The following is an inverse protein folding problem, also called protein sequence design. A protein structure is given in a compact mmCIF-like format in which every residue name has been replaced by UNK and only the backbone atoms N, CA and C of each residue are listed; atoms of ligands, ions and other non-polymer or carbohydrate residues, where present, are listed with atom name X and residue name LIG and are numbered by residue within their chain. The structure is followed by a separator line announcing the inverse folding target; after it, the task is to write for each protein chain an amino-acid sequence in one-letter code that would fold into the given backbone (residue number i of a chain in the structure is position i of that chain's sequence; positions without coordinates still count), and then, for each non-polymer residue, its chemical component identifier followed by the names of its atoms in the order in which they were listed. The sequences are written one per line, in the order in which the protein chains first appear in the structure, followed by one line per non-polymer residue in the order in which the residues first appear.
data_IF_651040027504
#
_entry.id   IF_651040027504
#
_cell.length_a   1.000
_cell.length_b   1.000
_cell.length_c   1.000
_cell.angle_alpha   90.00
_cell.angle_beta   90.00
_cell.angle_gamma   90.00
#
_symmetry.space_group_name_H-M   'P 1'
#
loop_
_entity.id
_entity.type
_entity.pdbx_description
1 polymer ?
#
# COMPACT_ATOMS: atom_id res chain seq x y z
N UNK A 1 18.05 -55.70 0.98
CA UNK A 1 18.28 -57.26 0.46
C UNK A 1 17.09 -57.54 2.02
N UNK A 2 15.90 -58.37 1.95
CA UNK A 2 15.19 -58.83 2.60
C UNK A 2 14.12 -57.56 2.97
N UNK A 3 12.85 -58.21 3.10
CA UNK A 3 12.15 -59.03 2.53
C UNK A 3 10.18 -59.27 2.57
N UNK A 4 9.94 -60.19 0.92
CA UNK A 4 8.86 -61.03 1.52
C UNK A 4 7.29 -59.74 1.93
N UNK A 5 6.64 -60.25 0.76
CA UNK A 5 5.03 -59.87 1.01
C UNK A 5 4.33 -61.09 1.61
N UNK A 6 3.17 -60.82 2.29
CA UNK A 6 2.41 -61.37 1.56
C UNK A 6 0.37 -60.51 1.24
N UNK A 7 -0.38 -61.35 0.21
CA UNK A 7 -1.74 -60.97 0.44
C UNK A 7 -2.37 -62.04 1.06
N UNK A 8 -3.84 -62.27 1.64
CA UNK A 8 -5.40 -61.14 0.68
C UNK A 8 -5.89 -60.59 1.87
N UNK A 9 -6.98 -60.72 2.24
CA UNK A 9 -8.40 -61.80 2.04
C UNK A 9 -9.71 -60.83 1.62
N UNK A 10 -10.37 -61.08 1.66
CA UNK A 10 -12.16 -60.30 1.63
C UNK A 10 -13.07 -60.53 2.38
N UNK A 11 -14.09 -60.35 2.69
CA UNK A 11 -15.22 -60.62 3.31
C UNK A 11 -16.14 -58.94 2.95
N UNK A 12 -17.56 -59.28 2.94
CA UNK A 12 -18.77 -58.66 2.05
C UNK A 12 -19.78 -58.08 3.73
N UNK A 13 -20.13 -57.35 3.43
CA UNK A 13 -21.45 -56.72 4.23
C UNK A 13 -21.77 -55.63 3.16
N UNK A 14 -23.45 -55.54 3.05
CA UNK A 14 -23.35 -54.17 3.03
C UNK A 14 -25.34 -53.33 2.98
N UNK A 15 -25.63 -52.35 2.66
CA UNK A 15 -27.43 -52.09 2.60
C UNK A 15 -27.57 -51.61 3.73
N UNK A 16 -28.86 -50.50 3.99
CA UNK A 16 -28.85 -49.52 2.95
C UNK A 16 -28.85 -48.36 3.62
N UNK A 17 -28.80 -46.92 3.34
CA UNK A 17 -29.92 -45.83 3.68
C UNK A 17 -31.09 -45.53 2.25
N UNK A 18 -32.29 -45.22 2.96
CA UNK A 18 -33.20 -44.94 2.08
C UNK A 18 -33.38 -43.38 1.29
N UNK A 19 -34.06 -43.56 0.20
CA UNK A 19 -34.76 -42.14 -0.46
C UNK A 19 -36.08 -41.84 0.50
N UNK A 20 -36.06 -40.87 0.39
CA UNK A 20 -37.49 -40.13 0.46
C UNK A 20 -37.75 -38.41 -0.19
N UNK A 21 -38.86 -37.54 -0.47
CA UNK A 21 -38.77 -37.25 -1.15
C UNK A 21 -40.04 -35.92 -0.99
N UNK A 22 -39.79 -34.21 -1.37
CA UNK A 22 -40.73 -33.42 -1.09
C UNK A 22 -41.88 -32.97 -0.22
N UNK A 23 -41.68 -31.47 -0.02
CA UNK A 23 -42.60 -30.22 0.06
C UNK A 23 -43.85 -30.55 1.24
N UNK A 24 -44.51 -29.74 1.99
CA UNK A 24 -44.86 -28.39 1.32
C UNK A 24 -44.84 -27.51 2.63
N UNK A 25 -45.26 -26.07 2.72
CA UNK A 25 -45.55 -24.83 3.42
C UNK A 25 -45.85 -25.09 4.58
N UNK A 26 -45.39 -23.86 5.17
CA UNK A 26 -46.31 -23.20 6.29
C UNK A 26 -45.89 -21.59 6.16
N UNK A 27 -46.57 -20.60 5.92
CA UNK A 27 -46.33 -19.12 6.08
C UNK A 27 -46.50 -18.65 7.85
N UNK A 28 -45.82 -17.71 7.92
CA UNK A 28 -46.16 -16.73 9.69
C UNK A 28 -45.15 -15.48 8.99
N UNK A 29 -46.59 -14.93 8.99
CA UNK A 29 -46.26 -13.40 9.33
C UNK A 29 -46.87 -12.81 10.42
N UNK A 30 -45.98 -11.83 11.39
CA UNK A 30 -46.22 -11.28 12.39
C UNK A 30 -45.66 -9.85 12.58
N UNK A 31 -46.20 -9.35 11.99
CA UNK A 31 -47.37 -7.62 12.48
C UNK A 31 -46.03 -6.99 13.53
N UNK A 32 -45.71 -5.78 13.20
CA UNK A 32 -45.40 -4.82 14.26
C UNK A 32 -46.68 -4.64 15.19
N UNK A 33 -46.55 -4.00 16.33
CA UNK A 33 -47.62 -3.48 17.23
C UNK A 33 -47.03 -2.32 17.94
N UNK A 34 -47.75 -1.18 18.35
CA UNK A 34 -47.43 0.17 19.08
C UNK A 34 -47.31 -0.46 20.89
N UNK A 35 -46.22 -0.21 21.36
CA UNK A 35 -46.15 0.54 22.68
C UNK A 35 -45.80 1.65 22.76
N UNK A 36 -47.02 2.91 23.47
CA UNK A 36 -46.45 4.56 23.65
C UNK A 36 -46.23 4.75 25.13
N UNK A 37 -46.07 5.46 25.46
CA UNK A 37 -46.20 6.33 26.89
C UNK A 37 -45.35 6.13 27.80
N UNK A 38 -44.63 6.85 29.33
CA UNK A 38 -44.77 8.40 29.00
C UNK A 38 -43.88 9.00 29.96
N UNK A 39 -43.74 10.51 29.62
CA UNK A 39 -42.50 11.39 30.57
C UNK A 39 -41.75 11.49 29.98
N UNK A 40 -41.25 13.05 29.34
CA UNK A 40 -41.16 14.18 30.12
C UNK A 40 -40.06 14.16 31.19
N UNK A 41 -39.28 15.77 31.51
CA UNK A 41 -38.45 16.37 30.14
C UNK A 41 -37.31 16.85 30.45
N UNK A 42 -36.18 17.81 29.99
CA UNK A 42 -37.00 18.43 29.01
C UNK A 42 -35.70 19.36 28.31
N UNK A 43 -36.02 20.29 27.23
CA UNK A 43 -36.36 21.29 26.60
C UNK A 43 -36.02 22.21 25.23
N UNK A 44 -36.89 23.03 24.32
CA UNK A 44 -36.44 23.99 23.74
C UNK A 44 -35.55 23.55 22.62
N UNK A 45 -36.25 22.76 21.23
CA UNK A 45 -35.68 23.36 19.91
C UNK A 45 -36.48 24.07 19.24
N UNK A 46 -36.08 25.12 18.32
CA UNK A 46 -36.77 25.60 17.08
C UNK A 46 -36.68 24.33 16.40
N UNK A 47 -38.01 24.01 15.94
CA UNK A 47 -38.63 23.24 14.42
C UNK A 47 -38.61 23.68 12.76
N UNK A 48 -38.58 23.16 11.91
CA UNK A 48 -38.34 23.95 10.64
C UNK A 48 -40.18 23.45 9.70
N UNK A 49 -40.02 24.80 9.39
CA UNK A 49 -41.08 24.36 7.71
C UNK A 49 -40.91 25.04 6.81
N UNK A 50 -41.18 24.74 5.74
CA UNK A 50 -41.82 23.50 5.27
C UNK A 50 -42.37 23.61 3.25
N UNK A 51 -41.57 22.39 2.74
CA UNK A 51 -41.99 22.59 1.19
C UNK A 51 -43.40 22.90 0.96
N UNK A 52 -43.54 23.48 -0.41
CA UNK A 52 -44.21 24.22 -1.15
C UNK A 52 -43.67 23.87 -3.24
N UNK A 53 -44.43 23.82 -3.70
CA UNK A 53 -43.84 23.90 -5.21
C UNK A 53 -44.50 24.44 -6.05
N UNK A 54 -44.34 24.83 -7.40
CA UNK A 54 -45.50 25.35 -8.50
C UNK A 54 -44.28 25.87 -9.54
N UNK A 55 -45.43 25.29 -11.06
CA UNK A 55 -44.67 25.52 -11.83
C UNK A 55 -45.13 27.02 -12.79
N UNK A 56 -44.43 27.45 -13.65
CA UNK A 56 -44.32 28.64 -14.01
C UNK A 56 -43.17 28.84 -15.06
N UNK A 57 -43.17 28.75 -16.18
CA UNK A 57 -42.79 29.34 -17.62
C UNK A 57 -41.77 29.57 -17.98
N UNK A 58 -41.82 30.15 -19.48
CA UNK A 58 -40.55 29.96 -19.96
C UNK A 58 -39.37 31.61 -19.95
N UNK A 59 -38.52 31.61 -20.36
CA UNK A 59 -37.83 32.60 -21.04
C UNK A 59 -36.47 31.68 -22.01
N UNK A 60 -36.45 32.16 -23.11
CA UNK A 60 -35.19 31.74 -23.76
C UNK A 60 -34.07 32.82 -23.49
N UNK A 61 -32.98 32.91 -23.50
CA UNK A 61 -31.41 33.13 -23.41
C UNK A 61 -30.93 32.62 -24.84
N UNK A 62 -30.55 33.46 -26.06
CA UNK A 62 -29.92 33.11 -27.21
C UNK A 62 -28.44 32.92 -27.38
N UNK A 63 -28.08 32.46 -27.64
CA UNK A 63 -26.25 31.87 -27.94
C UNK A 63 -25.24 33.26 -28.16
N UNK A 64 -24.67 33.10 -28.01
CA UNK A 64 -23.35 34.47 -28.23
C UNK A 64 -23.44 34.06 -29.75
N UNK A 65 -23.37 34.90 -30.76
CA UNK A 65 -22.87 34.30 -32.14
C UNK A 65 -21.32 34.71 -32.23
N UNK A 66 -20.46 33.86 -32.68
CA UNK A 66 -18.73 34.66 -33.25
C UNK A 66 -19.75 34.78 -34.53
N UNK A 67 -19.01 35.84 -35.28
CA UNK A 67 -18.78 36.49 -36.54
C UNK A 67 -17.43 37.01 -37.06
N UNK A 68 -17.55 35.83 -38.63
CA UNK A 68 -16.16 35.38 -39.12
C UNK A 68 -15.69 36.79 -40.11
N UNK A 69 -14.69 37.05 -40.60
CA UNK A 69 -13.89 37.86 -41.77
C UNK A 69 -14.34 39.30 -41.98
N UNK A 70 -13.63 39.77 -42.70
CA UNK A 70 -12.38 39.07 -43.37
C UNK A 70 -10.69 39.71 -43.20
N UNK A 71 -10.08 39.60 -43.87
CA UNK A 71 -8.28 39.73 -43.69
C UNK A 71 -8.02 40.86 -44.49
N UNK A 72 -6.67 41.55 -44.41
CA UNK A 72 -5.98 41.64 -45.25
C UNK A 72 -4.02 41.46 -44.30
N UNK A 73 -3.38 41.27 -45.13
CA UNK A 73 -1.99 40.81 -44.91
C UNK A 73 -1.01 41.94 -44.47
N UNK A 74 -0.40 42.50 -43.71
CA UNK A 74 0.65 42.77 -43.78
C UNK A 74 1.54 42.38 -42.35
N UNK A 75 3.28 42.28 -41.99
CA UNK A 75 4.03 42.86 -40.89
C UNK A 75 4.07 41.43 -39.92
N UNK A 76 4.40 40.27 -40.34
CA UNK A 76 5.44 39.43 -39.36
C UNK A 76 6.91 39.47 -39.45
N UNK A 77 7.42 40.54 -38.58
CA UNK A 77 9.01 40.44 -38.19
C UNK A 77 9.36 41.26 -36.85
N UNK A 78 8.39 41.57 -36.47
CA UNK A 78 8.98 42.39 -35.20
C UNK A 78 8.52 41.99 -33.95
N UNK A 79 8.04 40.91 -33.63
CA UNK A 79 8.01 40.11 -32.23
C UNK A 79 8.81 39.22 -31.91
N UNK A 80 9.44 38.47 -32.79
CA UNK A 80 10.29 37.62 -32.30
C UNK A 80 11.88 37.70 -31.59
N UNK A 81 11.90 39.26 -32.46
CA UNK A 81 13.67 39.49 -31.41
C UNK A 81 12.88 39.88 -29.94
N UNK A 82 11.75 40.37 -29.79
CA UNK A 82 11.47 41.07 -27.99
C UNK A 82 11.67 39.50 -26.86
N UNK A 83 10.92 38.40 -27.46
CA UNK A 83 10.74 37.27 -27.03
C UNK A 83 12.25 36.33 -26.54
N UNK A 84 13.06 36.80 -27.61
CA UNK A 84 14.60 36.40 -27.74
C UNK A 84 15.24 36.99 -26.65
N UNK A 85 15.26 38.36 -26.75
CA UNK A 85 16.15 39.14 -26.02
C UNK A 85 15.89 38.83 -23.88
N UNK A 86 14.51 38.30 -23.68
CA UNK A 86 13.69 38.33 -22.42
C UNK A 86 14.30 36.80 -22.14
N UNK A 87 14.25 36.07 -23.17
CA UNK A 87 14.84 34.47 -22.79
C UNK A 87 16.47 34.65 -22.27
N UNK A 88 17.25 35.50 -23.09
CA UNK A 88 18.74 35.14 -22.71
C UNK A 88 18.78 36.34 -21.66
N UNK A 89 18.18 36.88 -20.99
CA UNK A 89 18.16 37.80 -19.82
C UNK A 89 17.78 37.04 -18.63
N UNK A 90 17.14 36.23 -18.85
CA UNK A 90 16.95 35.05 -17.34
C UNK A 90 17.46 33.88 -17.61
N UNK A 91 18.32 33.47 -18.78
CA UNK A 91 19.59 32.79 -18.22
C UNK A 91 20.97 32.89 -17.88
N UNK A 92 20.84 34.35 -18.11
CA UNK A 92 22.09 35.26 -17.55
C UNK A 92 22.10 35.14 -16.24
N UNK A 93 20.68 35.77 -15.58
CA UNK A 93 20.56 35.75 -14.20
C UNK A 93 20.71 34.45 -13.17
N UNK A 94 20.36 33.64 -14.15
CA UNK A 94 20.65 32.12 -13.53
C UNK A 94 21.94 32.18 -13.34
N UNK A 95 22.67 31.86 -14.70
CA UNK A 95 24.04 32.06 -14.49
C UNK A 95 25.18 32.56 -13.38
N UNK A 96 24.66 33.38 -13.14
CA UNK A 96 25.27 34.67 -12.80
C UNK A 96 25.37 33.64 -10.76
N UNK A 97 24.34 32.84 -10.71
CA UNK A 97 24.04 32.62 -9.41
C UNK A 97 24.17 31.34 -8.88
N UNK A 98 25.13 30.40 -10.07
CA UNK A 98 25.55 29.34 -9.98
C UNK A 98 26.90 30.08 -9.40
N UNK A 99 27.67 30.53 -10.32
CA UNK A 99 28.94 31.35 -10.87
C UNK A 99 29.38 31.96 -8.88
N UNK A 100 28.60 32.48 -8.55
CA UNK A 100 28.32 33.08 -7.15
C UNK A 100 28.65 31.99 -5.68
N UNK A 101 28.17 31.38 -6.07
CA UNK A 101 27.94 30.07 -5.17
C UNK A 101 29.22 29.24 -4.94
N UNK A 102 29.62 28.77 -6.00
CA UNK A 102 31.33 28.48 -6.70
C UNK A 102 31.94 28.67 -5.87
N UNK A 103 32.60 30.35 -5.97
CA UNK A 103 33.41 32.06 -5.86
C UNK A 103 33.29 31.57 -4.17
N UNK A 104 32.37 31.99 -3.70
CA UNK A 104 32.19 32.06 -2.16
C UNK A 104 32.77 30.59 -1.85
N UNK A 105 32.78 29.90 -1.76
CA UNK A 105 33.53 28.28 -1.64
C UNK A 105 34.33 28.30 -1.80
N UNK A 106 35.16 28.69 -2.95
CA UNK A 106 36.41 28.45 -3.58
C UNK A 106 37.02 29.81 -2.56
N UNK A 107 36.80 31.16 -2.53
CA UNK A 107 36.97 32.04 -1.30
C UNK A 107 37.39 31.92 -0.01
N UNK A 108 36.18 30.93 0.48
CA UNK A 108 36.99 30.44 1.73
C UNK A 108 38.08 29.10 1.48
N UNK A 109 38.50 28.69 1.47
CA UNK A 109 39.21 27.83 0.70
C UNK A 109 40.62 28.84 0.78
N UNK A 110 40.99 29.52 0.28
CA UNK A 110 42.04 30.71 -0.34
C UNK A 110 42.26 31.33 0.75
N UNK A 111 41.90 31.25 2.08
CA UNK A 111 42.44 32.49 3.20
C UNK A 111 42.74 31.67 4.00
N UNK A 112 43.64 29.84 3.82
CA UNK A 112 43.96 29.44 5.11
C UNK A 112 45.52 29.14 4.57
N UNK A 113 46.32 30.19 4.63
CA UNK A 113 47.90 30.26 4.60
C UNK A 113 48.46 31.12 5.83
N UNK A 114 48.72 30.69 6.75
CA UNK A 114 49.11 31.68 7.97
C UNK A 114 49.18 30.92 9.33
N UNK A 115 48.84 29.93 10.08
CA UNK A 115 49.56 29.60 11.03
C UNK A 115 49.27 27.59 10.86
N UNK A 116 50.46 27.14 11.47
CA UNK A 116 50.49 25.82 12.16
C UNK A 116 49.24 25.44 12.87
N UNK A 117 48.13 25.61 12.55
CA UNK A 117 46.74 25.07 12.68
C UNK A 117 46.94 23.33 12.76
N UNK A 118 46.79 22.94 13.70
CA UNK A 118 46.56 21.71 13.77
C UNK A 118 45.61 21.25 12.95
N UNK A 119 44.99 20.38 12.09
CA UNK A 119 44.18 20.12 11.24
C UNK A 119 43.05 19.04 12.04
N UNK A 120 42.16 19.73 12.98
CA UNK A 120 40.86 19.18 13.48
C UNK A 120 39.55 19.03 12.30
N UNK A 121 40.04 17.68 11.72
CA UNK A 121 39.00 17.22 10.29
C UNK A 121 37.63 17.18 11.18
N UNK A 122 36.61 17.24 10.50
CA UNK A 122 35.24 17.28 10.43
C UNK A 122 34.94 15.99 10.26
N UNK A 123 35.13 15.53 11.93
CA UNK A 123 34.31 14.00 12.50
C UNK A 123 32.60 14.23 12.37
N UNK A 124 31.83 13.56 11.14
CA UNK A 124 30.92 13.51 11.19
C UNK A 124 30.38 12.02 11.19
N UNK A 125 30.03 11.04 12.05
CA UNK A 125 30.05 9.65 11.59
C UNK A 125 28.42 9.50 11.59
N UNK A 126 28.62 8.11 10.68
CA UNK A 126 26.98 8.03 10.44
C UNK A 126 26.24 7.48 11.88
N UNK A 127 24.80 7.50 12.10
CA UNK A 127 24.05 7.38 12.84
C UNK A 127 23.98 5.71 12.72
N UNK A 128 23.59 5.56 14.06
CA UNK A 128 23.09 3.46 14.39
C UNK A 128 22.34 3.65 13.57
N UNK A 129 21.29 3.94 13.30
CA UNK A 129 19.95 3.77 12.81
C UNK A 129 20.33 3.95 11.35
N UNK A 130 21.34 4.62 10.79
CA UNK A 130 21.77 4.68 9.48
C UNK A 130 22.51 3.34 8.74
N UNK A 131 23.48 3.15 9.81
CA UNK A 131 24.65 1.81 10.06
C UNK A 131 23.54 0.54 10.18
N UNK A 132 22.58 0.39 10.65
CA UNK A 132 21.60 -0.78 10.33
C UNK A 132 20.70 -1.22 9.44
N UNK A 133 20.45 0.21 8.41
CA UNK A 133 19.37 0.31 7.57
C UNK A 133 20.68 0.02 5.88
N UNK A 134 20.00 -2.01 5.93
CA UNK A 134 20.46 -2.50 4.95
C UNK A 134 19.22 -3.02 4.05
N UNK A 135 19.37 -2.79 2.82
CA UNK A 135 18.73 -4.04 1.83
C UNK A 135 19.80 -4.61 1.57
N UNK A 136 19.87 -6.28 1.82
CA UNK A 136 20.51 -7.48 1.13
C UNK A 136 19.87 -7.61 0.11
N UNK A 137 19.23 -7.31 -0.67
CA UNK A 137 18.36 -7.68 -1.87
C UNK A 137 18.99 -6.68 -3.03
N UNK A 138 18.72 -5.17 -2.77
CA UNK A 138 19.41 -4.45 -3.45
C UNK A 138 20.45 -3.84 -4.36
N UNK A 139 21.33 -4.15 -3.79
CA UNK A 139 23.16 -4.27 -4.37
C UNK A 139 23.12 -6.08 -5.62
N UNK A 140 22.40 -6.24 -5.16
CA UNK A 140 22.45 -7.52 -6.03
C UNK A 140 21.33 -7.45 -7.49
N UNK A 141 20.41 -7.05 -7.42
CA UNK A 141 19.69 -6.14 -8.47
C UNK A 141 20.45 -5.28 -8.90
N UNK A 142 20.73 -3.62 -8.40
CA UNK A 142 21.42 -2.79 -9.03
C UNK A 142 22.47 -3.23 -9.68
N UNK A 143 23.36 -4.25 -9.56
CA UNK A 143 24.36 -4.75 -10.25
C UNK A 143 23.93 -5.27 -11.68
N UNK A 144 22.75 -6.31 -11.66
CA UNK A 144 22.46 -7.10 -12.75
C UNK A 144 21.93 -6.03 -13.39
N UNK A 145 21.15 -4.80 -13.49
CA UNK A 145 20.23 -3.87 -14.13
C UNK A 145 21.04 -2.72 -14.19
N UNK A 146 22.27 -2.30 -13.37
CA UNK A 146 23.63 -1.70 -14.17
C UNK A 146 24.08 -2.75 -15.45
N UNK A 147 24.58 -3.82 -14.83
CA UNK A 147 25.12 -4.60 -16.53
C UNK A 147 24.43 -4.38 -17.44
N UNK A 148 22.96 -4.65 -17.42
CA UNK A 148 22.41 -4.51 -18.44
C UNK A 148 22.05 -3.07 -19.24
N UNK A 149 22.19 -2.09 -18.70
CA UNK A 149 21.79 -0.66 -18.88
C UNK A 149 23.26 -0.30 -19.35
N UNK A 150 24.32 -0.89 -19.04
CA UNK A 150 25.83 -0.39 -19.63
C UNK A 150 25.72 -1.10 -20.86
N UNK A 151 25.01 -2.12 -21.51
CA UNK A 151 25.28 -2.96 -23.08
C UNK A 151 25.92 -4.25 -22.59
N UNK A 152 26.04 -4.70 -21.47
CA UNK A 152 26.64 -6.11 -21.11
C UNK A 152 26.02 -6.86 -22.37
N UNK A 153 26.97 -7.37 -22.94
CA UNK A 153 27.33 -8.19 -24.10
C UNK A 153 27.70 -9.45 -23.39
N UNK A 154 26.37 -11.03 -23.60
CA UNK A 154 26.45 -12.28 -22.99
C UNK A 154 27.63 -12.72 -24.08
N UNK A 155 28.67 -13.54 -23.34
CA UNK A 155 29.27 -14.33 -24.09
C UNK A 155 28.82 -15.33 -25.24
N UNK A 156 27.59 -15.78 -25.38
CA UNK A 156 27.29 -16.26 -26.11
C UNK A 156 26.25 -15.52 -27.17
N UNK A 157 26.29 -14.46 -27.31
CA UNK A 157 25.96 -13.33 -28.04
C UNK A 157 24.43 -12.69 -28.03
N UNK A 158 24.04 -13.32 -26.79
CA UNK A 158 22.36 -13.21 -26.84
C UNK A 158 22.17 -11.61 -26.12
N UNK A 159 21.27 -11.19 -26.28
CA UNK A 159 20.44 -9.70 -25.51
C UNK A 159 20.29 -10.13 -23.76
N UNK A 160 20.50 -9.50 -23.29
CA UNK A 160 19.74 -10.62 -21.57
C UNK A 160 18.04 -9.90 -21.03
N UNK A 161 17.31 -10.63 -20.82
CA UNK A 161 15.92 -10.59 -20.30
C UNK A 161 15.94 -10.46 -18.92
N UNK A 162 15.63 -9.15 -18.28
CA UNK A 162 15.85 -9.51 -16.88
C UNK A 162 14.56 -10.06 -16.47
N UNK A 163 14.11 -11.16 -15.37
CA UNK A 163 13.63 -11.40 -14.58
C UNK A 163 13.47 -11.01 -13.46
N UNK A 164 14.27 -10.03 -13.30
CA UNK A 164 14.25 -9.61 -11.63
C UNK A 164 13.80 -8.14 -11.19
N UNK A 165 13.53 -7.60 -12.57
CA UNK A 165 13.12 -6.27 -12.69
C UNK A 165 11.67 -6.34 -12.16
N UNK A 166 11.26 -6.07 -10.69
CA UNK A 166 10.22 -6.30 -10.06
C UNK A 166 8.90 -4.76 -10.42
N UNK A 167 9.18 -4.13 -11.16
CA UNK A 167 8.44 -2.65 -11.79
C UNK A 167 7.49 -3.16 -12.72
N UNK A 168 6.22 -3.22 -12.67
CA UNK A 168 5.33 -3.37 -13.33
C UNK A 168 5.45 -2.42 -14.87
N UNK A 169 5.36 -1.36 -14.75
CA UNK A 169 5.75 0.58 -15.47
C UNK A 169 6.38 -0.32 -16.19
N UNK A 170 7.78 -0.76 -16.23
CA UNK A 170 9.17 -0.69 -16.99
C UNK A 170 8.27 -1.82 -18.55
N UNK A 171 7.01 -2.23 -18.42
CA UNK A 171 6.93 -3.10 -19.35
C UNK A 171 5.74 -2.22 -20.68
N UNK A 172 5.73 -2.27 -21.15
CA UNK A 172 4.94 -1.49 -22.53
C UNK A 172 3.47 -2.17 -22.60
N UNK A 173 3.42 -3.43 -22.10
CA UNK A 173 2.40 -4.57 -22.32
C UNK A 173 1.21 -3.75 -21.15
N UNK A 174 2.02 -3.55 -19.91
CA UNK A 174 1.23 -3.31 -18.65
C UNK A 174 1.21 -1.84 -18.44
N UNK A 175 -0.17 -1.29 -18.65
CA UNK A 175 -0.36 0.23 -18.68
C UNK A 175 -1.07 0.91 -17.77
N UNK A 176 -1.11 1.75 -16.93
CA UNK A 176 -2.06 2.26 -15.43
C UNK A 176 -2.85 2.25 -16.32
N UNK A 177 -4.75 2.18 -15.20
CA UNK A 177 -5.59 2.12 -16.04
C UNK A 177 -6.21 3.72 -16.23
N UNK A 178 -7.19 3.64 -16.88
CA UNK A 178 -7.31 5.23 -17.70
C UNK A 178 -8.16 5.92 -16.71
N UNK A 179 -8.87 5.29 -15.87
CA UNK A 179 -9.68 6.15 -14.63
C UNK A 179 -8.50 6.40 -13.76
N UNK A 180 -7.80 6.08 -13.41
CA UNK A 180 -6.43 6.26 -12.71
C UNK A 180 -5.41 7.84 -13.28
N UNK A 181 -5.71 7.43 -14.53
CA UNK A 181 -4.87 8.71 -15.28
C UNK A 181 -5.87 10.22 -15.34
N UNK A 182 -7.18 9.75 -15.39
CA UNK A 182 -8.24 10.69 -16.01
C UNK A 182 -8.34 11.65 -14.29
N UNK A 183 -8.58 10.64 -13.06
CA UNK A 183 -8.34 11.24 -11.75
C UNK A 183 -7.58 12.22 -11.41
N UNK A 184 -6.23 12.10 -12.07
CA UNK A 184 -5.35 12.96 -11.83
C UNK A 184 -5.00 13.93 -12.24
N UNK A 185 -5.25 13.59 -14.19
CA UNK A 185 -5.86 14.71 -14.49
C UNK A 185 -6.54 15.43 -14.38
N UNK A 186 -7.95 15.36 -14.06
CA UNK A 186 -8.88 16.45 -13.20
C UNK A 186 -8.86 16.82 -11.39
N UNK A 187 -7.70 16.32 -11.28
CA UNK A 187 -6.95 17.05 -9.85
C UNK A 187 -6.46 18.23 -10.05
N UNK A 188 -4.84 17.97 -11.03
CA UNK A 188 -4.32 18.97 -11.63
C UNK A 188 -5.42 19.97 -12.40
N UNK A 189 -6.25 19.80 -12.93
CA UNK A 189 -6.75 20.74 -13.83
C UNK A 189 -7.95 21.73 -12.98
N UNK A 190 -8.89 21.10 -12.00
CA UNK A 190 -10.12 21.05 -11.48
C UNK A 190 -10.12 21.52 -10.08
N UNK A 191 -9.16 20.57 -9.29
CA UNK A 191 -9.43 20.99 -7.82
C UNK A 191 -8.09 22.07 -7.31
N UNK A 192 -8.47 23.07 -7.24
CA UNK A 192 -7.41 24.29 -6.90
C UNK A 192 -7.04 23.51 -5.53
N UNK A 193 -7.36 23.29 -4.53
CA UNK A 193 -6.73 22.27 -3.03
C UNK A 193 -6.23 21.23 -3.68
N UNK A 194 -5.75 20.87 -4.97
CA UNK A 194 -4.96 19.97 -5.30
C UNK A 194 -3.17 20.17 -4.69
N UNK A 195 -3.20 21.62 -4.58
CA UNK A 195 -1.63 21.95 -4.74
C UNK A 195 -1.86 22.70 -3.49
N UNK A 196 -2.76 22.29 -2.50
CA UNK A 196 -2.80 22.81 -1.10
C UNK A 196 -2.18 22.10 0.13
N UNK A 197 -1.60 22.61 0.94
CA UNK A 197 -1.01 21.63 1.78
C UNK A 197 -2.32 20.71 2.74
N UNK A 198 -2.19 19.57 2.77
CA UNK A 198 -2.80 18.05 3.68
C UNK A 198 -2.75 18.16 4.98
N UNK A 199 -3.61 17.68 5.50
CA UNK A 199 -3.69 16.72 6.69
C UNK A 199 -2.34 15.74 6.51
N UNK A 200 -1.71 15.89 7.59
CA UNK A 200 -0.28 14.91 7.02
C UNK A 200 -0.69 13.04 7.09
N UNK A 201 -1.99 12.86 7.49
CA UNK A 201 -2.88 11.37 7.54
C UNK A 201 -3.41 11.21 6.37
N UNK A 202 -3.43 12.16 5.34
CA UNK A 202 -4.20 12.32 3.61
C UNK A 202 -5.26 13.06 4.08
N UNK A 203 -5.78 13.62 2.80
CA UNK A 203 -6.74 14.35 2.94
C UNK A 203 -8.10 13.91 3.19
N UNK A 204 -9.51 14.46 3.44
CA UNK A 204 -10.41 13.42 4.02
C UNK A 204 -11.20 12.53 3.18
N UNK A 205 -10.86 13.32 1.55
CA UNK A 205 -11.66 12.45 0.45
C UNK A 205 -10.59 10.48 0.01
N UNK A 206 -9.42 10.85 0.11
CA UNK A 206 -8.98 10.00 0.08
C UNK A 206 -8.88 8.93 1.34
N UNK A 207 -8.87 9.47 2.37
CA UNK A 207 -9.17 8.69 3.55
C UNK A 207 -10.46 7.94 4.36
N UNK A 208 -11.40 8.54 3.80
CA UNK A 208 -13.29 7.84 2.78
C UNK A 208 -13.12 6.86 2.20
N UNK A 209 -12.11 7.50 1.03
CA UNK A 209 -12.29 6.26 -0.44
C UNK A 209 -11.80 4.66 0.40
N UNK A 210 -10.61 4.80 0.73
CA UNK A 210 -9.92 3.93 1.82
C UNK A 210 -10.49 3.52 2.75
N UNK A 211 -11.42 4.08 3.23
CA UNK A 211 -11.95 3.45 4.59
C UNK A 211 -13.51 2.63 3.90
N UNK A 212 -13.43 3.26 3.21
CA UNK A 212 -15.09 1.90 2.04
C UNK A 212 -14.17 0.59 1.81
N UNK A 213 -13.28 1.29 0.98
CA UNK A 213 -12.80 -0.27 0.32
C UNK A 213 -12.30 -1.13 1.11
N UNK A 214 -11.88 -0.59 2.36
CA UNK A 214 -11.42 -1.43 3.34
C UNK A 214 -12.63 -1.93 4.83
N UNK A 215 -13.78 -1.21 4.21
CA UNK A 215 -15.18 -1.33 5.37
C UNK A 215 -15.80 -2.94 4.65
N UNK A 216 -15.93 -4.13 5.25
CA UNK A 216 -16.70 -5.08 5.14
C UNK A 216 -18.45 -5.37 5.87
N UNK A 217 -19.49 -5.58 5.07
CA UNK A 217 -20.81 -6.20 5.74
C UNK A 217 -20.51 -6.33 7.23
N UNK A 218 -19.67 -7.31 7.74
CA UNK A 218 -19.16 -7.42 9.15
C UNK A 218 -18.66 -6.57 9.96
N UNK A 219 -17.89 -5.58 9.28
CA UNK A 219 -16.90 -4.58 9.62
C UNK A 219 -16.41 -3.46 9.11
N UNK A 220 -17.27 -2.46 9.42
CA UNK A 220 -17.47 -1.49 8.73
C UNK A 220 -16.31 -0.39 9.61
N UNK A 221 -15.48 0.75 8.84
CA UNK A 221 -14.35 1.18 9.64
C UNK A 221 -14.33 2.81 9.08
N UNK A 222 -14.20 3.83 9.61
CA UNK A 222 -14.07 4.88 9.11
C UNK A 222 -12.86 5.73 8.71
N UNK A 223 -13.07 7.59 8.23
CA UNK A 223 -11.90 7.83 8.21
C UNK A 223 -10.96 7.76 9.21
N UNK A 224 -10.88 7.95 10.53
CA UNK A 224 -10.31 7.61 11.45
C UNK A 224 -9.21 6.35 11.81
N UNK A 225 -9.65 5.38 10.57
CA UNK A 225 -8.76 4.64 11.14
C UNK A 225 -8.07 4.05 9.80
N UNK A 226 -7.84 4.93 8.87
CA UNK A 226 -7.08 5.75 7.58
C UNK A 226 -5.72 6.63 7.75
N UNK A 227 -4.37 6.24 7.81
CA UNK A 227 -3.54 7.25 7.43
C UNK A 227 -3.13 6.62 5.97
N UNK A 228 -2.91 7.52 5.26
CA UNK A 228 -2.19 7.62 3.72
C UNK A 228 -0.63 7.80 4.25
N UNK A 229 -0.21 6.90 3.32
CA UNK A 229 1.65 6.93 3.48
C UNK A 229 1.81 6.86 2.05
N UNK A 230 3.19 7.47 1.70
CA UNK A 230 4.21 7.17 0.79
C UNK A 230 4.90 6.09 -0.16
N UNK A 231 3.80 5.48 -0.67
CA UNK A 231 3.79 4.08 -1.15
C UNK A 231 3.60 2.93 0.33
N UNK A 232 3.00 2.15 -0.40
CA UNK A 232 2.76 0.72 0.66
C UNK A 232 4.26 0.44 1.37
N UNK A 233 5.63 0.59 0.74
CA UNK A 233 6.59 0.67 1.57
C UNK A 233 6.77 2.04 2.79
N UNK A 234 6.19 3.26 2.73
CA UNK A 234 5.73 3.92 3.57
C UNK A 234 4.68 3.58 4.96
N UNK A 235 3.70 3.14 4.29
CA UNK A 235 2.81 2.51 5.54
C UNK A 235 3.16 1.59 6.35
N UNK A 236 3.96 0.12 5.83
CA UNK A 236 5.24 0.00 6.40
C UNK A 236 5.86 -0.13 7.16
N UNK A 237 6.43 1.38 6.95
CA UNK A 237 7.71 2.07 7.99
C UNK A 237 6.77 2.86 9.19
N UNK A 238 5.27 3.47 8.74
CA UNK A 238 4.91 3.51 9.69
C UNK A 238 4.63 2.79 10.88
N UNK A 239 3.99 1.78 10.63
CA UNK A 239 3.32 0.55 11.25
C UNK A 239 4.91 0.17 12.32
N UNK A 240 5.63 -0.24 11.41
CA UNK A 240 6.73 -0.63 12.39
C UNK A 240 7.53 0.59 13.20
N UNK A 241 7.91 1.52 12.31
CA UNK A 241 7.76 2.22 13.33
C UNK A 241 7.39 3.31 14.56
N UNK A 242 6.22 2.40 14.79
CA UNK A 242 5.43 2.60 15.94
C UNK A 242 5.46 1.42 16.59
N UNK A 243 5.57 0.49 16.07
CA UNK A 243 5.16 -1.13 17.06
C UNK A 243 6.94 -1.91 17.30
N UNK A 244 8.08 -1.38 17.45
CA UNK A 244 9.14 -2.16 17.83
C UNK A 244 10.58 -0.70 17.85
N UNK A 245 11.02 -0.84 18.85
CA UNK A 245 12.01 -0.29 19.55
C UNK A 245 13.32 -1.03 19.87
N UNK A 246 14.03 -0.37 20.05
CA UNK A 246 15.65 -1.10 20.52
C UNK A 246 15.13 -2.70 21.48
N UNK A 247 15.59 -3.54 20.85
CA UNK A 247 15.49 -4.55 21.86
C UNK A 247 14.06 -5.57 22.00
N UNK A 248 13.12 -5.16 20.82
CA UNK A 248 11.80 -5.86 20.93
C UNK A 248 12.27 -6.61 19.76
N UNK A 249 10.87 -7.33 19.23
CA UNK A 249 11.42 -8.75 18.67
C UNK A 249 9.97 -9.10 17.54
N UNK A 250 10.17 -9.09 16.17
CA UNK A 250 9.06 -8.99 15.64
C UNK A 250 9.04 -10.27 14.64
N UNK A 251 8.50 -10.86 14.23
CA UNK A 251 8.27 -12.25 13.06
C UNK A 251 7.62 -11.65 11.75
N UNK A 252 8.41 -12.22 11.09
CA UNK A 252 8.89 -12.26 9.73
C UNK A 252 8.85 -13.48 8.76
N UNK A 253 8.21 -13.29 7.78
CA UNK A 253 7.85 -14.56 7.04
C UNK A 253 8.85 -14.91 6.10
N UNK A 254 9.55 -16.08 5.97
CA UNK A 254 10.95 -16.42 5.18
C UNK A 254 10.84 -17.77 4.25
N UNK A 255 10.62 -17.44 2.98
CA UNK A 255 10.89 -16.11 1.91
C UNK A 255 9.90 -15.58 2.25
N UNK A 256 10.32 -14.02 2.08
CA UNK A 256 9.70 -12.67 2.38
C UNK A 256 10.17 -11.33 1.58
N UNK A 257 9.59 -10.86 1.99
CA UNK A 257 9.99 -9.59 1.17
C UNK A 257 11.01 -8.63 2.56
N UNK A 258 12.04 -8.66 1.97
CA UNK A 258 12.84 -7.72 2.42
C UNK A 258 13.20 -5.96 3.26
N UNK A 259 11.82 -5.67 2.58
CA UNK A 259 11.73 -4.35 3.54
C UNK A 259 11.08 -4.72 4.79
N UNK A 260 10.77 -5.39 5.25
CA UNK A 260 10.61 -6.21 6.49
C UNK A 260 11.66 -5.81 7.41
N UNK A 261 12.71 -6.85 7.22
CA UNK A 261 13.47 -7.16 8.06
C UNK A 261 14.48 -5.60 8.23
N UNK A 262 14.70 -5.01 6.38
CA UNK A 262 15.24 -3.42 6.74
C UNK A 262 15.03 -2.45 8.22
N UNK A 263 13.69 -2.15 7.86
CA UNK A 263 12.86 -1.48 8.89
C UNK A 263 12.92 -1.77 10.13
N UNK A 264 13.14 -2.85 10.68
CA UNK A 264 12.77 -3.53 11.72
C UNK A 264 14.42 -3.69 12.78
N UNK A 265 15.52 -3.69 11.89
CA UNK A 265 17.32 -3.84 12.33
C UNK A 265 17.13 -2.32 12.05
N UNK A 266 17.02 -1.46 11.34
CA UNK A 266 16.96 0.23 11.08
C UNK A 266 16.34 0.26 12.69
N UNK A 267 15.07 0.21 13.63
CA UNK A 267 14.92 0.55 14.94
C UNK A 267 15.57 -0.28 16.19
N UNK A 268 16.63 -1.17 15.53
CA UNK A 268 16.78 -1.68 16.60
C UNK A 268 16.87 -3.16 17.33
N UNK A 269 15.29 -3.74 16.35
CA UNK A 269 14.21 -4.58 17.02
C UNK A 269 15.04 -6.12 16.30
N UNK A 270 14.97 -7.50 17.08
CA UNK A 270 15.17 -7.73 16.20
C UNK A 270 14.42 -8.84 15.47
N UNK A 271 14.56 -8.98 14.31
CA UNK A 271 14.03 -9.96 13.11
C UNK A 271 14.10 -11.53 13.75
N UNK A 272 12.93 -12.38 13.46
CA UNK A 272 12.81 -13.48 13.82
C UNK A 272 12.13 -14.37 12.47
N UNK A 273 12.68 -14.75 11.97
CA UNK A 273 12.00 -15.64 10.50
C UNK A 273 11.54 -16.79 10.71
N UNK A 274 10.17 -16.54 10.03
CA UNK A 274 9.16 -17.65 10.35
C UNK A 274 9.13 -18.74 9.06
N UNK A 275 8.80 -19.81 9.08
CA UNK A 275 8.86 -20.80 7.79
C UNK A 275 7.56 -20.50 7.03
N UNK A 276 7.78 -20.63 5.60
CA UNK A 276 6.83 -20.59 4.91
C UNK A 276 7.15 -22.31 4.17
N UNK A 277 5.90 -23.10 4.52
CA UNK A 277 5.94 -24.68 3.87
C UNK A 277 6.11 -24.58 2.34
N UNK A 278 6.83 -24.89 1.76
CA UNK A 278 6.69 -24.60 0.32
C UNK A 278 5.51 -26.06 -0.57
N UNK A 279 5.83 -27.18 -0.09
CA UNK A 279 5.05 -28.71 -0.41
C UNK A 279 3.46 -28.33 0.17
N UNK A 280 3.01 -27.18 0.99
CA UNK A 280 1.94 -27.16 1.20
C UNK A 280 1.44 -25.31 0.84
N UNK A 281 1.88 -25.04 -0.46
CA UNK A 281 1.36 -24.32 -1.33
C UNK A 281 2.10 -22.43 -0.61
N UNK A 282 3.19 -22.86 0.13
CA UNK A 282 4.09 -21.73 1.02
C UNK A 282 2.62 -21.33 2.11
N UNK A 283 1.89 -21.85 3.17
CA UNK A 283 1.23 -21.74 3.94
C UNK A 283 2.54 -21.44 5.39
N UNK A 284 1.88 -20.59 5.94
CA UNK A 284 3.06 -20.61 7.45
C UNK A 284 3.27 -22.03 8.12
N UNK A 285 4.29 -22.32 8.68
CA UNK A 285 4.94 -23.03 9.70
C UNK A 285 4.26 -23.05 10.80
N UNK A 286 2.81 -23.38 11.07
CA UNK A 286 1.97 -22.75 12.59
C UNK A 286 2.65 -23.78 13.60
N UNK A 287 3.70 -24.86 13.34
CA UNK A 287 4.46 -25.56 14.29
C UNK A 287 6.03 -25.11 14.82
N UNK A 288 6.53 -24.63 13.44
CA UNK A 288 7.62 -23.09 13.66
C UNK A 288 7.23 -22.40 15.28
N UNK A 289 6.32 -21.42 13.72
CA UNK A 289 5.86 -20.08 14.96
C UNK A 289 5.41 -20.30 16.11
N UNK A 290 4.89 -21.31 17.03
CA UNK A 290 4.45 -22.22 18.36
C UNK A 290 6.36 -22.24 19.01
N UNK A 291 6.86 -23.02 18.43
CA UNK A 291 8.28 -23.21 18.84
C UNK A 291 8.82 -22.13 18.63
N UNK A 292 8.93 -20.56 18.27
CA UNK A 292 9.61 -19.51 18.08
C UNK A 292 8.94 -18.87 19.33
N UNK A 293 7.42 -18.51 19.29
CA UNK A 293 7.18 -18.30 20.71
C UNK A 293 7.38 -18.46 22.22
N UNK A 294 7.53 -20.37 22.14
CA UNK A 294 7.83 -21.02 23.19
C UNK A 294 9.64 -20.49 23.77
N UNK A 295 10.39 -20.08 23.31
CA UNK A 295 11.82 -19.37 22.84
C UNK A 295 11.68 -18.18 22.92
N UNK A 296 11.21 -17.39 22.32
CA UNK A 296 11.31 -15.63 22.15
C UNK A 296 10.50 -14.55 23.36
N UNK A 297 11.16 -13.65 23.22
CA UNK A 297 10.64 -12.43 24.32
C UNK A 297 10.61 -11.26 23.27
N UNK A 298 9.45 -10.67 24.29
CA UNK A 298 9.21 -8.98 23.74
C UNK A 298 8.68 -8.91 21.81
N UNK A 299 7.78 -10.10 21.72
CA UNK A 299 7.70 -9.93 20.46
C UNK A 299 6.46 -9.41 20.21
N UNK A 300 6.39 -8.37 19.32
CA UNK A 300 5.48 -7.00 19.36
C UNK A 300 4.69 -7.13 18.44
N UNK A 301 4.62 -8.07 17.23
CA UNK A 301 3.80 -7.92 16.02
C UNK A 301 4.16 -9.12 15.46
N UNK A 302 3.39 -10.26 14.37
CA UNK A 302 3.59 -10.78 13.08
C UNK A 302 3.50 -10.13 11.92
N UNK A 303 4.02 -10.15 10.60
CA UNK A 303 3.80 -9.93 9.56
C UNK A 303 3.13 -10.92 8.81
N UNK A 304 2.15 -10.79 8.17
CA UNK A 304 2.18 -11.55 7.26
C UNK A 304 2.13 -10.66 5.89
N UNK A 305 2.44 -11.44 4.74
CA UNK A 305 2.32 -10.73 3.12
C UNK A 305 1.30 -12.05 2.76
N UNK A 306 0.37 -11.48 2.16
CA UNK A 306 -0.83 -12.35 1.14
C UNK A 306 -1.88 -11.45 0.47
N UNK A 307 -1.99 -11.53 -0.79
CA UNK A 307 -0.52 -12.28 -1.62
C UNK A 307 0.50 -12.24 -1.42
N UNK A 308 1.24 -13.07 -1.73
CA UNK A 308 2.81 -13.29 -1.08
C UNK A 308 3.71 -12.52 -2.08
N UNK A 309 4.77 -11.66 -1.53
CA UNK A 309 6.17 -11.45 -2.97
C UNK A 309 6.97 -12.14 -2.19
N UNK A 310 8.46 -12.85 -1.79
CA UNK A 310 8.10 -13.50 -3.73
C UNK A 310 7.50 -14.77 -4.24
N UNK A 311 6.80 -15.60 -3.23
CA UNK A 311 6.24 -17.11 -3.33
C UNK A 311 5.03 -16.70 -4.73
N UNK A 312 4.19 -15.76 -4.45
CA UNK A 312 2.92 -15.47 -5.07
C UNK A 312 1.88 -16.52 -4.58
N UNK A 313 1.89 -17.17 -3.51
CA UNK A 313 0.78 -17.60 -2.85
C UNK A 313 -0.11 -16.58 -2.38
N UNK A 314 -1.58 -17.69 -2.59
CA UNK A 314 -2.30 -16.99 -1.82
C UNK A 314 -3.27 -17.92 -0.67
N UNK A 315 -3.44 -17.34 0.68
CA UNK A 315 -3.83 -18.05 1.67
C UNK A 315 -5.03 -18.29 1.39
N UNK A 316 -5.85 -19.18 1.90
CA UNK A 316 -7.15 -19.69 2.19
C UNK A 316 -7.87 -18.96 3.37
N UNK A 317 -9.04 -18.88 3.22
CA UNK A 317 -9.92 -18.56 4.68
C UNK A 317 -9.65 -19.16 5.90
N UNK A 318 -9.53 -20.88 5.88
CA UNK A 318 -9.25 -22.14 6.70
C UNK A 318 -7.78 -21.39 7.12
N UNK A 319 -6.54 -21.08 6.17
CA UNK A 319 -5.34 -20.90 7.16
C UNK A 319 -4.94 -19.72 7.47
N UNK A 320 -5.63 -18.54 6.80
CA UNK A 320 -5.78 -17.23 7.96
C UNK A 320 -6.72 -17.33 9.12
N UNK A 321 -7.21 -18.17 9.50
CA UNK A 321 -8.40 -18.42 10.51
C UNK A 321 -6.86 -19.31 11.72
N UNK A 322 -6.43 -20.25 11.32
CA UNK A 322 -5.28 -20.50 11.83
C UNK A 322 -4.12 -19.74 12.55
N UNK A 323 -4.24 -18.69 11.47
CA UNK A 323 -2.81 -17.54 11.77
C UNK A 323 -3.69 -16.09 12.92
N UNK A 324 -4.87 -16.23 12.77
CA UNK A 324 -5.59 -15.03 13.27
C UNK A 324 -5.65 -15.92 14.89
N UNK A 325 -5.98 -17.30 14.98
CA UNK A 325 -6.04 -18.18 16.36
C UNK A 325 -4.56 -18.18 16.98
N UNK A 326 -3.61 -17.99 16.41
CA UNK A 326 -2.21 -18.13 16.89
C UNK A 326 -1.71 -16.90 17.04
N UNK A 327 -2.42 -15.51 16.57
CA UNK A 327 -2.12 -14.11 16.90
C UNK A 327 -2.92 -13.75 18.32
N UNK A 328 -3.93 -14.18 18.30
CA UNK A 328 -5.02 -13.97 19.52
C UNK A 328 -4.67 -15.08 20.87
N UNK A 329 -4.00 -16.05 20.96
CA UNK A 329 -3.48 -16.57 21.93
C UNK A 329 -2.24 -15.78 22.03
N UNK A 330 -1.15 -15.61 21.69
CA UNK A 330 -0.02 -15.04 21.68
C UNK A 330 -0.33 -13.89 21.99
N UNK A 331 -1.26 -12.76 22.09
CA UNK A 331 -1.77 -11.65 21.98
C UNK A 331 -0.86 -10.88 21.19
N UNK A 332 -0.90 -10.69 19.71
CA UNK A 332 0.11 -10.09 18.88
C UNK A 332 -1.09 -9.78 17.91
N UNK A 333 -0.14 -8.46 17.45
CA UNK A 333 -1.19 -7.74 16.71
C UNK A 333 -0.83 -8.25 15.15
N UNK A 334 -1.30 -8.28 14.37
CA UNK A 334 -1.13 -8.80 12.82
C UNK A 334 -0.84 -7.02 11.57
N UNK A 335 0.45 -7.25 11.09
CA UNK A 335 0.56 -6.87 10.15
C UNK A 335 0.49 -7.21 9.05
N UNK A 336 -0.66 -6.68 8.05
CA UNK A 336 -1.09 -7.46 7.07
C UNK A 336 -0.69 -6.75 5.85
N UNK A 337 0.49 -7.57 5.10
CA UNK A 337 1.20 -6.58 3.68
C UNK A 337 -0.08 -7.35 2.49
N UNK A 338 -1.32 -6.17 2.43
CA UNK A 338 -2.25 -6.82 1.08
C UNK A 338 -2.12 -6.09 0.11
N UNK A 339 -1.03 -5.89 -0.38
CA UNK A 339 -0.45 -4.62 -1.80
C UNK A 339 -0.80 -5.48 -3.01
N UNK A 340 -0.92 -6.48 -3.10
CA UNK A 340 -1.33 -7.52 -4.02
C UNK A 340 -3.03 -8.08 -3.74
N UNK A 341 -3.94 -7.88 -2.91
CA UNK A 341 -5.07 -8.31 -2.93
C UNK A 341 -5.54 -8.33 -4.17
N UNK A 342 -6.00 -7.86 -4.64
CA UNK A 342 -7.00 -7.76 -6.04
C UNK A 342 -6.30 -8.16 -7.20
N UNK A 343 -4.84 -8.99 -7.06
CA UNK A 343 -4.28 -9.35 -8.22
C UNK A 343 -4.27 -11.04 -7.33
N UNK A 344 -5.39 -11.93 -7.58
CA UNK A 344 -5.39 -13.11 -7.35
C UNK A 344 -5.75 -13.68 -8.84
N UNK A 345 -5.51 -14.72 -8.81
CA UNK A 345 -5.97 -16.27 -10.61
C UNK A 345 -6.48 -16.99 -9.75
N UNK A 346 -7.96 -17.92 -10.29
CA UNK A 346 -8.85 -18.59 -10.17
C UNK A 346 -7.77 -20.04 -10.50
N UNK A 347 -7.91 -20.87 -8.96
CA UNK A 347 -9.39 -20.96 -8.30
C UNK A 347 -9.44 -19.91 -7.16
N UNK A 348 -7.88 -19.60 -6.88
CA UNK A 348 -7.92 -19.05 -5.57
C UNK A 348 -8.45 -17.70 -5.47
N UNK A 349 -8.93 -17.29 -4.38
CA UNK A 349 -9.53 -15.97 -3.77
C UNK A 349 -8.70 -15.68 -3.00
N UNK A 350 -8.58 -13.92 -3.18
CA UNK A 350 -8.38 -13.50 -1.77
C UNK A 350 -9.37 -12.91 -0.81
N UNK A 351 -8.82 -13.56 0.52
CA UNK A 351 -9.24 -13.03 1.80
C UNK A 351 -8.64 -12.42 2.99
N UNK A 352 -9.11 -10.56 2.98
CA UNK A 352 -8.57 -9.72 3.89
C UNK A 352 -8.51 -10.58 5.09
N UNK A 353 -7.42 -10.36 5.63
CA UNK A 353 -7.25 -10.64 6.98
C UNK A 353 -8.16 -9.69 7.80
N UNK A 354 -8.57 -8.78 8.11
CA UNK A 354 -9.07 -8.10 9.08
C UNK A 354 -10.73 -8.98 8.79
N UNK A 355 -10.81 -9.32 7.61
CA UNK A 355 -12.44 -9.91 7.27
C UNK A 355 -12.93 -11.20 8.10
N UNK A 356 -11.38 -11.86 8.30
CA UNK A 356 -10.99 -13.15 8.90
C UNK A 356 -11.39 -12.69 9.84
N UNK A 357 -10.43 -12.00 10.30
CA UNK A 357 -10.32 -11.70 12.05
C UNK A 357 -11.91 -11.23 12.87
N UNK A 358 -12.67 -10.64 11.59
CA UNK A 358 -14.12 -9.88 11.95
C UNK A 358 -15.18 -11.16 12.28
N UNK A 359 -14.82 -11.78 11.23
CA UNK A 359 -15.48 -13.37 11.32
C UNK A 359 -15.30 -14.43 12.61
N UNK A 360 -14.27 -14.04 12.66
CA UNK A 360 -13.89 -14.54 14.17
C UNK A 360 -14.22 -13.78 15.44
N UNK A 361 -15.06 -12.79 15.71
CA UNK A 361 -15.39 -12.04 16.74
C UNK A 361 -14.00 -10.49 17.32
N UNK A 362 -13.63 -10.78 16.34
CA UNK A 362 -12.35 -9.57 16.11
C UNK A 362 -11.32 -9.43 17.36
N UNK A 363 -10.89 -10.97 17.76
CA UNK A 363 -10.19 -11.13 18.67
C UNK A 363 -8.53 -10.38 18.47
N UNK A 364 -8.40 -9.74 17.49
CA UNK A 364 -6.63 -9.67 17.37
C UNK A 364 -6.69 -8.62 16.19
N UNK A 365 -5.94 -6.95 16.84
CA UNK A 365 -6.04 -5.96 15.65
C UNK A 365 -4.97 -6.02 14.75
N UNK A 366 -5.83 -6.20 13.77
CA UNK A 366 -4.97 -5.99 12.01
C UNK A 366 -4.88 -4.56 11.58
N UNK A 367 -3.39 -4.69 11.38
CA UNK A 367 -2.89 -3.16 10.90
C UNK A 367 -2.72 -3.80 9.21
N UNK A 368 -3.88 -3.18 8.41
CA UNK A 368 -3.64 -3.83 7.08
C UNK A 368 -2.70 -2.45 6.28
N UNK A 369 -1.75 -3.01 5.48
CA UNK A 369 -0.92 -2.39 4.61
C UNK A 369 -1.39 -2.26 2.87
N UNK A 370 -1.76 -1.13 2.39
CA UNK A 370 -1.86 -1.74 0.82
C UNK A 370 -1.62 -0.19 0.42
N UNK A 371 -2.15 -0.12 -1.14
CA UNK A 371 -1.73 1.02 -1.91
C UNK A 371 -1.57 0.67 -3.37
N UNK A 372 -2.54 1.69 -4.64
CA UNK A 372 -2.59 1.53 -5.53
C UNK A 372 -1.02 1.03 -6.43
N UNK A 373 -0.37 1.15 -5.98
CA UNK A 373 1.46 0.87 -6.70
C UNK A 373 1.31 -0.77 -7.63
N UNK A 374 0.71 -1.36 -7.40
CA UNK A 374 0.44 -3.14 -8.42
C UNK A 374 -0.61 -3.04 -8.73
N UNK A 375 -1.82 -3.28 -8.17
CA UNK A 375 -3.51 -3.17 -8.94
C UNK A 375 -3.67 -1.88 -10.01
N UNK A 376 -2.96 -0.70 -9.83
CA UNK A 376 -3.20 0.13 -10.89
C UNK A 376 -1.99 0.50 -11.47
N UNK A 377 -1.19 -0.26 -11.19
CA UNK A 377 0.43 0.02 -12.32
C UNK A 377 0.95 1.30 -12.27
N UNK A 378 0.98 1.65 -11.26
CA UNK A 378 1.48 2.92 -11.00
C UNK A 378 2.33 2.83 -9.51
N UNK A 379 3.57 2.35 -9.56
CA UNK A 379 4.45 2.55 -8.27
C UNK A 379 5.15 3.54 -8.29
N UNK A 380 5.52 4.23 -9.09
CA UNK A 380 6.06 5.53 -8.86
C UNK A 380 5.39 6.50 -8.54
N UNK A 381 3.99 6.48 -8.30
CA UNK A 381 3.22 7.44 -8.27
C UNK A 381 3.14 7.87 -6.22
N UNK A 382 3.49 6.70 -5.74
CA UNK A 382 4.20 6.64 -4.30
C UNK A 382 2.65 6.86 -3.52
N UNK A 383 1.37 6.37 -3.72
CA UNK A 383 0.58 6.18 -2.94
C UNK A 383 -0.03 5.21 -2.43
N UNK A 384 -0.19 5.01 -0.57
CA UNK A 384 -0.34 3.83 -0.83
C UNK A 384 -1.45 4.18 1.22
N UNK A 385 -1.41 3.47 1.87
CA UNK A 385 -1.90 3.57 2.84
C UNK A 385 -1.90 2.44 4.49
N UNK A 386 -2.16 2.77 5.22
CA UNK A 386 -2.60 1.91 6.48
C UNK A 386 -4.36 1.89 6.99
N UNK A 387 -4.60 0.64 6.82
CA UNK A 387 -5.97 0.90 7.45
C UNK A 387 -6.03 -0.35 9.43
N UNK A 388 -6.28 0.20 10.04
CA UNK A 388 -6.38 0.05 11.20
C UNK A 388 -7.78 -0.54 11.75
N UNK A 389 -7.77 -1.99 12.05
CA UNK A 389 -8.74 -2.50 12.42
C UNK A 389 -9.00 -3.02 13.37
N UNK A 390 -9.60 -2.46 14.35
CA UNK A 390 -9.91 -2.58 16.36
C UNK A 390 -10.94 -2.29 16.44
N UNK A 391 -11.59 -2.94 17.64
CA UNK A 391 -13.03 -2.94 18.46
C UNK A 391 -13.84 -3.84 17.31
#
# INVERSE_FOLDING_TARGET
MDRTLPATSHHDTAVPIGRRAASASTTATATVADAKHNAKEKGIMPSPTSVVANRGEHHRVAPLKLSEQPSQLHNHNHHSHQQHQQHHRSQATNHNYYYTQQQVFQGLHSQQHGSQAQETGWECPASEKSKRTINPVRPIIDSILKDIKMGYQRADGKDPISLAQCDPAASSALKPCNAALDAVARALRERHHSASYLNASGSPEARVAVAHHHSYHEHIIGADNIVIANGCSGALQLALDTLLDPGTTVLVPHPGFPLYQMIAESNGAKVIEYHLLQDRNWECDMDHLESIMASSTNVRAIIINNPSNPTGAVFSEYHLKQIVSFAAKHHLPIVSDEIYGEITFAPHKFHPMALVAAKMGRQVPVITASGISKQFLVPGWRVGWLAFHDK
#
